data_IF_907802316394
#
_entry.id   IF_907802316394
#
_cell.length_a   1.000
_cell.length_b   1.000
_cell.length_c   1.000
_cell.angle_alpha   90.00
_cell.angle_beta   90.00
_cell.angle_gamma   90.00
#
_symmetry.space_group_name_H-M   'P 1'
#
loop_
_entity.id
_entity.type
_entity.pdbx_description
1 polymer ?
#
# COMPACT_ATOMS: atom_id res chain seq x y z
N UNK A 1 38.23 -30.38 -26.58
CA UNK A 1 38.34 -30.53 -25.33
C UNK A 1 36.87 -29.96 -25.44
N UNK A 2 35.33 -30.75 -24.79
CA UNK A 2 34.13 -30.43 -24.42
C UNK A 2 33.58 -30.23 -23.13
N UNK A 3 33.07 -29.51 -22.98
CA UNK A 3 32.45 -28.62 -21.37
C UNK A 3 31.38 -29.79 -20.95
N UNK A 4 31.18 -30.63 -19.69
CA UNK A 4 29.91 -31.27 -19.04
C UNK A 4 29.05 -30.30 -19.17
N UNK A 5 27.65 -30.66 -19.08
CA UNK A 5 26.35 -29.82 -18.78
C UNK A 5 26.29 -29.81 -17.06
N UNK A 6 25.37 -28.94 -16.43
CA UNK A 6 25.57 -28.82 -15.25
C UNK A 6 24.04 -29.64 -14.87
N UNK A 7 24.29 -30.13 -13.48
CA UNK A 7 23.71 -30.77 -12.63
C UNK A 7 22.14 -30.45 -12.37
N UNK A 8 21.06 -31.79 -12.68
CA UNK A 8 19.71 -30.86 -11.82
C UNK A 8 19.66 -30.99 -10.29
N UNK A 9 19.15 -30.76 -9.65
CA UNK A 9 18.99 -30.45 -8.40
C UNK A 9 17.38 -30.84 -8.07
N UNK A 10 16.69 -32.38 -7.77
CA UNK A 10 15.74 -32.59 -7.29
C UNK A 10 15.86 -32.79 -6.00
N UNK A 11 14.95 -31.30 -5.56
CA UNK A 11 14.86 -31.42 -4.05
C UNK A 11 13.01 -31.00 -3.80
N UNK A 12 11.91 -31.23 -4.26
CA UNK A 12 11.17 -31.32 -4.32
C UNK A 12 10.19 -32.54 -3.45
N UNK A 13 10.19 -31.55 -1.67
CA UNK A 13 9.81 -32.38 -0.29
C UNK A 13 8.32 -31.33 0.14
N UNK A 14 7.39 -31.71 -0.01
CA UNK A 14 6.35 -31.52 0.48
C UNK A 14 6.18 -30.19 1.89
N UNK A 15 5.17 -28.90 1.16
CA UNK A 15 4.66 -28.18 2.29
C UNK A 15 3.35 -28.79 2.62
N UNK A 16 3.39 -29.87 4.02
CA UNK A 16 1.95 -29.69 4.22
C UNK A 16 1.52 -28.76 4.51
N UNK A 17 0.09 -28.69 3.65
CA UNK A 17 -0.87 -27.55 4.32
C UNK A 17 -0.86 -27.69 6.75
N UNK A 18 -1.11 -26.54 6.35
CA UNK A 18 -0.89 -26.29 8.20
C UNK A 18 -2.65 -25.40 8.19
N UNK A 19 -3.01 -26.10 9.71
CA UNK A 19 -4.16 -25.94 9.21
C UNK A 19 -4.85 -24.53 9.93
N UNK A 20 -3.77 -23.33 10.27
CA UNK A 20 -3.84 -21.94 10.32
C UNK A 20 -4.21 -21.01 9.27
N UNK A 21 -3.99 -22.07 8.38
CA UNK A 21 -4.13 -20.73 7.14
C UNK A 21 -5.47 -21.37 6.41
N UNK A 22 -6.60 -22.01 6.92
CA UNK A 22 -7.89 -21.89 6.84
C UNK A 22 -8.93 -21.37 7.40
N UNK A 23 -8.14 -20.68 8.79
CA UNK A 23 -9.40 -20.08 9.76
C UNK A 23 -9.03 -18.30 9.16
N UNK A 24 -7.67 -18.24 8.80
CA UNK A 24 -7.59 -16.65 8.27
C UNK A 24 -7.94 -16.40 7.04
N UNK A 25 -8.23 -17.54 5.92
CA UNK A 25 -9.30 -17.19 4.74
C UNK A 25 -10.32 -17.51 5.15
N UNK A 26 -11.22 -18.23 6.22
CA UNK A 26 -12.39 -17.64 6.85
C UNK A 26 -12.81 -16.35 7.03
N UNK A 27 -12.17 -15.74 7.77
CA UNK A 27 -12.17 -14.62 8.75
C UNK A 27 -11.92 -13.64 7.32
N UNK A 28 -11.09 -13.39 6.36
CA UNK A 28 -10.82 -12.70 5.34
C UNK A 28 -12.01 -12.85 4.49
N UNK A 29 -12.82 -14.09 4.26
CA UNK A 29 -13.84 -14.09 3.53
C UNK A 29 -15.03 -12.95 3.89
N UNK A 30 -15.19 -13.66 5.53
CA UNK A 30 -16.41 -12.75 5.96
C UNK A 30 -15.86 -11.03 5.91
N UNK A 31 -14.56 -10.45 6.22
CA UNK A 31 -14.27 -9.10 6.20
C UNK A 31 -14.66 -8.47 4.79
N UNK A 32 -14.30 -9.37 3.64
CA UNK A 32 -14.74 -8.89 2.39
C UNK A 32 -16.21 -8.75 1.84
N UNK A 33 -17.15 -9.80 2.22
CA UNK A 33 -18.79 -9.57 2.21
C UNK A 33 -19.40 -8.30 3.38
N UNK A 34 -18.74 -8.22 4.23
CA UNK A 34 -19.21 -7.21 5.33
C UNK A 34 -18.89 -5.67 4.46
N UNK A 35 -18.17 -5.09 3.31
CA UNK A 35 -17.61 -4.19 2.45
C UNK A 35 -18.25 -3.83 1.41
N UNK A 36 -19.12 -4.65 1.00
CA UNK A 36 -19.73 -4.86 0.19
C UNK A 36 -21.27 -3.78 -0.07
N UNK A 37 -21.47 -3.28 1.00
CA UNK A 37 -22.91 -2.53 0.84
C UNK A 37 -23.05 -1.10 0.83
N UNK A 38 -22.23 -0.63 0.15
CA UNK A 38 -22.82 0.97 -0.08
C UNK A 38 -23.91 1.31 -0.87
N UNK A 39 -25.13 2.35 -0.21
CA UNK A 39 -25.65 3.34 -0.84
C UNK A 39 -26.70 3.22 0.37
N UNK A 40 -27.85 4.55 -0.04
CA UNK A 40 -27.78 5.78 1.35
C UNK A 40 -28.90 6.46 2.10
N UNK A 41 -28.76 6.64 2.80
CA UNK A 41 -29.77 8.39 3.52
C UNK A 41 -30.59 7.65 4.32
N UNK A 42 -30.19 8.84 5.37
CA UNK A 42 -31.51 9.30 6.28
C UNK A 42 -32.41 8.92 7.53
N UNK A 43 -31.72 9.74 9.19
CA UNK A 43 -32.50 9.92 9.61
C UNK A 43 -33.14 8.95 10.79
N UNK A 44 -33.05 9.48 12.24
CA UNK A 44 -33.66 9.61 13.55
C UNK A 44 -32.57 9.74 14.53
N UNK A 45 -33.28 10.42 15.27
CA UNK A 45 -33.13 10.68 16.71
C UNK A 45 -33.45 9.92 17.96
N UNK A 46 -32.78 10.15 18.92
CA UNK A 46 -33.07 9.70 20.25
C UNK A 46 -32.13 8.87 20.85
N UNK A 47 -31.93 8.47 22.15
CA UNK A 47 -31.44 9.33 23.76
C UNK A 47 -30.95 8.76 24.49
N UNK A 48 -30.19 9.65 25.33
CA UNK A 48 -29.69 9.44 26.44
C UNK A 48 -29.99 8.52 27.51
N UNK A 49 -29.61 8.23 28.58
CA UNK A 49 -28.85 8.50 29.66
C UNK A 49 -27.25 8.21 30.12
N UNK A 50 -26.78 9.48 30.46
CA UNK A 50 -25.67 9.43 31.18
C UNK A 50 -25.60 8.55 32.63
N UNK A 51 -24.23 8.01 33.04
CA UNK A 51 -23.86 7.62 34.25
C UNK A 51 -22.51 7.57 34.42
N UNK A 52 -21.47 8.04 34.33
CA UNK A 52 -20.61 7.99 34.93
C UNK A 52 -19.78 8.91 34.95
N UNK A 53 -19.20 9.51 36.28
CA UNK A 53 -18.46 10.35 37.04
C UNK A 53 -17.48 10.00 37.48
N UNK A 54 -16.12 10.88 37.29
CA UNK A 54 -14.76 10.78 38.03
C UNK A 54 -14.38 11.89 38.95
N UNK A 55 -14.32 11.63 40.24
CA UNK A 55 -13.59 12.72 40.88
C UNK A 55 -12.49 13.24 41.29
N UNK A 56 -13.19 14.45 40.87
CA UNK A 56 -11.52 15.76 40.75
C UNK A 56 -10.85 15.48 42.41
N UNK A 57 -9.50 15.08 41.98
CA UNK A 57 -8.49 15.88 43.38
C UNK A 57 -7.58 17.01 42.52
N UNK A 58 -7.51 17.17 43.44
CA UNK A 58 -6.31 18.58 42.86
C UNK A 58 -4.53 18.40 43.25
N UNK A 59 -3.60 18.71 42.52
CA UNK A 59 -2.75 18.98 42.36
C UNK A 59 -1.51 18.62 41.43
N UNK A 60 -1.37 18.67 40.74
CA UNK A 60 0.16 19.17 39.67
C UNK A 60 -0.10 20.07 38.23
N UNK A 61 -0.47 21.18 38.67
CA UNK A 61 -0.38 21.78 37.52
C UNK A 61 0.97 22.68 37.77
N UNK A 62 2.20 21.89 37.26
CA UNK A 62 3.11 22.66 36.62
C UNK A 62 3.73 21.98 35.45
N UNK A 63 4.12 22.13 34.30
CA UNK A 63 4.84 21.74 33.62
C UNK A 63 4.58 20.39 32.47
N UNK A 64 3.66 20.61 31.84
CA UNK A 64 3.62 20.14 30.52
C UNK A 64 4.30 20.88 29.74
N UNK A 65 5.63 21.09 29.73
CA UNK A 65 6.63 22.19 29.33
C UNK A 65 5.78 21.67 27.72
N UNK A 66 5.88 23.11 27.20
CA UNK A 66 5.50 22.91 25.52
C UNK A 66 6.29 22.29 24.87
N UNK A 67 6.06 21.09 24.07
CA UNK A 67 6.64 20.67 23.57
C UNK A 67 6.41 21.90 21.83
N UNK A 68 7.37 21.49 21.17
CA UNK A 68 7.24 22.69 20.03
C UNK A 68 5.85 22.49 19.22
N UNK A 69 5.05 23.67 18.97
CA UNK A 69 3.43 23.61 19.17
C UNK A 69 2.81 23.16 19.29
N UNK A 70 2.78 22.18 20.70
CA UNK A 70 1.53 20.95 21.44
C UNK A 70 1.32 19.80 19.95
N UNK A 71 1.68 19.70 18.84
CA UNK A 71 0.80 18.75 17.92
C UNK A 71 1.96 17.35 17.57
N UNK A 72 2.88 17.25 18.86
CA UNK A 72 3.93 15.65 18.60
C UNK A 72 2.68 14.76 19.02
N UNK A 73 1.09 14.89 19.28
CA UNK A 73 0.42 13.82 19.47
C UNK A 73 0.01 13.27 18.35
N UNK A 74 -0.67 14.89 17.47
CA UNK A 74 -0.91 14.75 16.46
C UNK A 74 0.17 14.07 15.15
N UNK A 75 1.08 14.46 15.04
CA UNK A 75 1.98 13.78 14.75
C UNK A 75 2.45 12.07 14.81
N UNK A 76 2.50 11.49 15.72
CA UNK A 76 2.33 10.20 16.53
C UNK A 76 1.37 9.69 15.79
N UNK A 77 -0.21 10.20 16.17
CA UNK A 77 -1.39 9.35 15.44
C UNK A 77 -1.08 9.63 13.54
N UNK A 78 -0.47 10.46 13.12
CA UNK A 78 -0.14 10.12 12.15
C UNK A 78 0.73 9.46 11.40
N UNK A 79 1.56 9.23 11.48
CA UNK A 79 2.64 7.82 11.65
C UNK A 79 2.23 7.04 11.46
N UNK A 80 1.35 6.28 12.83
CA UNK A 80 0.44 5.37 12.79
C UNK A 80 -0.37 5.21 11.76
N UNK A 81 -1.05 6.03 11.94
CA UNK A 81 -2.41 5.73 10.42
C UNK A 81 -1.63 5.19 8.74
N UNK A 82 -0.68 6.04 8.62
CA UNK A 82 0.04 6.23 7.15
C UNK A 82 1.11 4.86 7.30
N UNK A 83 1.53 4.30 8.43
CA UNK A 83 1.74 3.16 8.16
C UNK A 83 1.29 2.16 8.37
N UNK A 84 0.10 2.06 8.93
CA UNK A 84 -1.24 0.79 9.19
C UNK A 84 -1.47 0.76 7.78
N UNK A 85 -1.88 1.96 6.93
CA UNK A 85 -2.67 2.11 5.24
C UNK A 85 -0.96 1.14 4.59
N UNK A 86 0.28 1.86 4.82
CA UNK A 86 1.03 1.08 4.17
C UNK A 86 1.00 -0.35 4.57
N UNK A 87 0.73 -0.87 5.67
CA UNK A 87 0.94 -2.51 5.99
C UNK A 87 -0.30 -3.43 5.29
N UNK A 88 -1.77 -2.49 4.95
CA UNK A 88 -2.73 -2.54 4.18
C UNK A 88 -2.15 -3.30 2.92
N UNK A 89 -1.90 -2.07 2.34
CA UNK A 89 -1.36 -1.80 1.06
C UNK A 89 -0.73 -3.27 0.51
N UNK A 90 0.40 -3.22 1.26
CA UNK A 90 1.87 -4.86 1.27
C UNK A 90 0.57 -5.76 0.79
N UNK A 91 -0.03 -6.09 2.23
CA UNK A 91 -0.79 -7.63 2.24
C UNK A 91 -1.70 -7.52 0.86
N UNK A 92 -2.48 -6.51 0.46
CA UNK A 92 -3.47 -6.39 -0.55
C UNK A 92 -2.20 -6.75 -2.19
N UNK A 93 -1.15 -6.19 -2.26
CA UNK A 93 -0.49 -6.33 -3.37
C UNK A 93 0.53 -7.89 -3.54
N UNK A 94 0.97 -8.32 -2.09
CA UNK A 94 0.89 -9.52 -2.17
C UNK A 94 -0.52 -10.49 -2.18
N UNK A 95 -1.49 -10.19 -2.10
CA UNK A 95 -2.38 -10.96 -2.23
C UNK A 95 -2.60 -11.03 -3.89
N UNK A 96 -2.72 -9.95 -4.81
CA UNK A 96 -2.79 -10.20 -6.23
C UNK A 96 -1.50 -11.07 -6.89
N UNK A 97 -0.41 -10.54 -6.64
CA UNK A 97 0.74 -11.23 -7.18
C UNK A 97 1.11 -12.69 -7.01
N UNK A 98 0.68 -13.36 -5.89
CA UNK A 98 0.93 -14.78 -5.23
C UNK A 98 -0.63 -15.44 -5.94
N UNK A 99 -0.93 -14.60 -6.32
CA UNK A 99 -2.51 -15.28 -6.69
C UNK A 99 -1.89 -16.82 -8.40
N UNK A 100 -2.52 -17.87 -8.22
CA UNK A 100 -2.09 -18.23 -9.63
C UNK A 100 -2.04 -17.96 -10.90
N UNK A 101 -3.50 -17.01 -10.98
CA UNK A 101 -3.64 -16.31 -12.90
C UNK A 101 -2.36 -15.58 -12.36
N UNK A 102 -1.77 -14.77 -11.45
CA UNK A 102 -1.07 -13.99 -11.76
C UNK A 102 0.38 -14.45 -12.55
N UNK A 103 0.68 -15.50 -12.88
CA UNK A 103 1.56 -16.45 -13.31
C UNK A 103 1.21 -16.92 -14.66
N UNK A 104 2.00 -16.24 -15.67
CA UNK A 104 2.08 -16.58 -17.18
C UNK A 104 1.92 -18.04 -17.46
N UNK A 105 0.92 -18.93 -17.75
CA UNK A 105 0.84 -20.38 -17.99
C UNK A 105 2.01 -20.81 -19.06
N UNK A 106 2.67 -19.93 -19.90
CA UNK A 106 3.60 -20.82 -20.98
C UNK A 106 4.47 -19.66 -21.03
N UNK A 107 5.91 -19.67 -21.89
CA UNK A 107 6.73 -19.21 -22.15
C UNK A 107 6.15 -18.06 -23.15
N UNK A 108 5.61 -17.85 -23.86
CA UNK A 108 4.85 -16.79 -24.80
C UNK A 108 4.00 -15.63 -24.28
N UNK A 109 3.07 -16.51 -23.39
CA UNK A 109 2.21 -15.37 -22.23
C UNK A 109 3.49 -14.57 -21.20
N UNK A 110 4.60 -15.16 -20.94
CA UNK A 110 5.22 -14.69 -19.98
C UNK A 110 5.94 -12.71 -20.62
N UNK A 111 5.76 -12.43 -22.25
CA UNK A 111 6.17 -11.60 -22.25
C UNK A 111 4.90 -10.50 -22.87
N UNK A 112 3.51 -10.97 -22.24
CA UNK A 112 2.54 -9.81 -22.88
C UNK A 112 2.49 -9.02 -21.31
N UNK A 113 2.30 -7.69 -21.97
CA UNK A 113 2.07 -6.64 -21.05
C UNK A 113 1.79 -6.70 -19.50
N UNK A 114 0.30 -7.14 -19.47
CA UNK A 114 -0.30 -7.59 -18.33
C UNK A 114 1.13 -8.90 -17.34
N UNK A 115 1.65 -9.66 -17.85
CA UNK A 115 2.49 -10.47 -16.83
C UNK A 115 3.75 -9.47 -16.55
N UNK A 116 4.01 -8.75 -17.30
CA UNK A 116 5.06 -8.35 -17.04
C UNK A 116 5.06 -6.72 -15.96
N UNK A 117 4.00 -6.42 -16.23
CA UNK A 117 3.65 -5.46 -15.16
C UNK A 117 3.38 -5.45 -13.92
N UNK A 118 2.57 -6.99 -13.64
CA UNK A 118 2.71 -8.04 -12.40
C UNK A 118 4.14 -8.02 -12.03
N UNK A 119 4.92 -8.66 -12.92
CA UNK A 119 6.41 -8.91 -12.27
C UNK A 119 7.11 -7.81 -11.68
N UNK A 120 6.76 -6.47 -12.40
CA UNK A 120 7.64 -4.97 -11.99
C UNK A 120 6.66 -4.68 -10.84
N UNK A 121 5.76 -4.72 -10.66
CA UNK A 121 5.15 -4.35 -9.30
C UNK A 121 5.03 -5.48 -8.14
N UNK A 122 5.95 -6.50 -8.62
CA UNK A 122 6.47 -7.61 -7.33
C UNK A 122 7.56 -7.09 -7.00
N UNK A 123 8.62 -6.85 -8.12
CA UNK A 123 10.00 -6.48 -7.90
C UNK A 123 10.15 -4.85 -7.26
N UNK A 124 9.20 -4.17 -7.66
CA UNK A 124 9.17 -2.79 -7.34
C UNK A 124 8.55 -2.92 -5.64
N UNK A 125 7.45 -3.88 -5.31
CA UNK A 125 6.88 -4.04 -4.26
C UNK A 125 7.75 -4.33 -3.11
N UNK A 126 8.46 -5.49 -3.73
CA UNK A 126 9.54 -5.72 -2.53
C UNK A 126 11.09 -4.84 -2.38
N UNK A 127 10.98 -4.02 -3.12
CA UNK A 127 12.68 -2.76 -3.12
C UNK A 127 12.14 -2.02 -2.20
N UNK A 128 10.33 -1.41 -1.88
CA UNK A 128 9.70 -0.55 -1.00
C UNK A 128 10.40 -1.71 0.37
N UNK A 129 10.19 -2.54 0.32
CA UNK A 129 10.55 -3.16 1.60
C UNK A 129 11.93 -2.78 2.45
N UNK A 130 12.57 -3.31 1.24
CA UNK A 130 14.18 -3.37 1.37
C UNK A 130 14.58 -2.35 1.70
N UNK A 131 13.87 -1.14 1.81
CA UNK A 131 14.43 0.34 1.40
C UNK A 131 14.52 0.41 3.37
N UNK A 132 15.80 0.74 3.62
CA UNK A 132 15.86 1.25 5.00
C UNK A 132 15.27 2.79 5.41
N UNK A 133 14.70 2.63 6.58
CA UNK A 133 14.74 4.26 6.53
C UNK A 133 15.95 4.94 7.43
N UNK A 134 16.76 6.27 6.53
CA UNK A 134 17.50 6.84 6.58
C UNK A 134 17.13 8.52 6.90
N UNK A 135 16.75 8.66 8.50
CA UNK A 135 16.80 10.07 8.75
C UNK A 135 17.52 10.99 8.09
N UNK A 136 18.83 11.05 7.73
CA UNK A 136 19.87 11.93 7.74
C UNK A 136 20.64 12.26 8.98
N UNK A 137 21.70 12.52 9.08
CA UNK A 137 21.96 13.78 10.07
C UNK A 137 21.23 14.37 10.10
N UNK A 138 20.45 14.53 11.05
CA UNK A 138 19.66 15.77 11.46
C UNK A 138 20.88 16.72 12.07
N UNK A 139 21.26 17.22 10.88
CA UNK A 139 22.16 18.55 11.18
C UNK A 139 22.16 19.44 12.52
N UNK A 140 21.81 18.92 13.69
CA UNK A 140 21.06 19.92 14.56
C UNK A 140 22.06 19.52 16.12
N UNK A 141 23.49 20.34 15.72
CA UNK A 141 24.76 20.50 16.51
C UNK A 141 23.94 20.44 17.79
N UNK A 142 24.53 19.31 19.00
CA UNK A 142 23.36 18.82 20.41
C UNK A 142 23.58 19.92 21.59
N UNK A 143 23.63 21.05 21.15
CA UNK A 143 24.27 22.22 21.77
C UNK A 143 23.74 23.37 21.79
N UNK A 144 22.77 23.65 20.95
CA UNK A 144 22.18 25.27 20.42
C UNK A 144 20.28 24.85 20.28
N UNK A 145 19.90 24.01 20.15
CA UNK A 145 18.62 23.62 19.49
C UNK A 145 17.75 22.82 20.61
N UNK A 146 16.61 23.80 21.17
CA UNK A 146 15.62 23.24 21.85
C UNK A 146 15.45 21.29 21.86
N UNK A 147 15.45 20.69 22.73
CA UNK A 147 15.02 19.01 22.16
C UNK A 147 13.54 18.95 22.07
N UNK A 148 12.55 19.72 22.18
CA UNK A 148 11.71 19.74 21.21
C UNK A 148 11.32 19.53 19.74
N UNK A 149 11.98 20.94 19.50
CA UNK A 149 12.09 21.42 18.09
C UNK A 149 12.91 19.83 17.31
N UNK A 150 14.21 19.32 18.15
CA UNK A 150 14.80 17.80 17.57
C UNK A 150 13.18 17.18 17.37
N UNK A 151 12.59 17.00 18.62
CA UNK A 151 11.73 16.00 18.27
C UNK A 151 11.09 16.15 17.06
N UNK A 152 10.15 17.42 16.95
CA UNK A 152 9.48 17.80 16.01
C UNK A 152 10.08 17.40 14.38
N UNK A 153 11.32 18.21 14.37
CA UNK A 153 12.25 17.73 13.08
C UNK A 153 12.58 16.50 12.60
N UNK A 154 12.33 15.35 13.70
CA UNK A 154 12.29 13.89 13.65
C UNK A 154 11.18 13.24 13.48
N UNK A 155 9.84 13.62 13.88
CA UNK A 155 8.37 13.56 13.61
C UNK A 155 8.20 13.64 12.16
N UNK A 156 8.66 15.08 11.58
CA UNK A 156 7.92 15.13 10.21
C UNK A 156 8.50 14.43 9.12
N UNK A 157 10.11 13.75 9.55
CA UNK A 157 10.85 13.21 8.75
C UNK A 157 10.45 11.22 8.39
N UNK A 158 10.31 11.08 9.93
CA UNK A 158 9.24 10.10 9.83
C UNK A 158 7.92 10.22 9.08
N UNK A 159 7.10 11.10 9.25
CA UNK A 159 5.95 11.49 8.33
C UNK A 159 6.52 11.28 7.08
N UNK A 160 7.24 12.24 6.46
CA UNK A 160 7.74 12.57 4.95
C UNK A 160 8.19 10.83 4.43
N UNK A 161 8.72 10.12 5.08
CA UNK A 161 9.37 8.69 4.38
C UNK A 161 7.94 7.64 4.75
N UNK A 162 6.85 7.78 6.00
CA UNK A 162 6.04 7.08 5.71
C UNK A 162 4.89 7.27 4.50
N UNK A 163 4.82 8.66 4.18
CA UNK A 163 4.05 8.86 3.32
C UNK A 163 4.54 8.62 1.99
N UNK A 164 5.68 8.36 1.52
CA UNK A 164 6.27 8.17 0.80
C UNK A 164 6.59 7.11 0.41
N UNK A 165 6.33 5.85 1.20
CA UNK A 165 6.38 4.39 1.20
C UNK A 165 5.00 4.33 0.73
N UNK A 166 3.57 4.98 1.58
CA UNK A 166 2.66 4.39 1.15
C UNK A 166 2.02 4.90 -0.15
N UNK A 167 2.66 6.01 -0.93
CA UNK A 167 2.96 6.43 -2.31
C UNK A 167 3.25 5.77 -3.12
N UNK A 168 4.05 5.14 -3.12
CA UNK A 168 4.59 4.29 -3.97
C UNK A 168 4.08 2.97 -4.18
N UNK A 169 3.51 2.40 -2.51
CA UNK A 169 2.66 1.28 -2.58
C UNK A 169 1.42 1.30 -3.13
N UNK A 170 0.82 2.08 -2.99
CA UNK A 170 -0.78 2.67 -3.22
C UNK A 170 -0.23 2.60 -5.41
N UNK A 171 0.39 3.24 -5.55
CA UNK A 171 0.48 2.91 -7.05
C UNK A 171 0.78 2.25 -7.76
N UNK A 172 1.88 0.86 -7.03
CA UNK A 172 2.57 -0.15 -7.47
C UNK A 172 0.61 -1.03 -7.02
N UNK A 173 0.01 -0.90 -6.22
CA UNK A 173 -1.23 -1.65 -5.97
C UNK A 173 -2.51 -0.88 -7.36
N UNK A 174 -2.28 0.15 -7.56
CA UNK A 174 -2.90 -0.07 -8.69
C UNK A 174 -2.80 -0.23 -10.06
N UNK A 175 -1.30 -0.44 -10.49
CA UNK A 175 -1.01 -1.02 -11.49
C UNK A 175 -1.14 -2.67 -11.40
N UNK A 176 -0.84 -3.51 -10.49
CA UNK A 176 -0.81 -4.45 -10.09
C UNK A 176 -2.59 -5.23 -10.06
N UNK A 177 -3.34 -4.05 -9.71
CA UNK A 177 -4.74 -4.22 -9.72
C UNK A 177 -5.53 -4.23 -11.38
N UNK A 178 -4.84 -3.31 -12.10
CA UNK A 178 -5.22 -3.19 -13.72
C UNK A 178 -4.69 -4.46 -14.42
N UNK A 179 -3.33 -4.73 -13.95
CA UNK A 179 -2.94 -5.71 -15.11
C UNK A 179 -3.39 -7.09 -14.43
N UNK A 180 -3.82 -7.53 -13.09
CA UNK A 180 -4.58 -8.42 -12.53
C UNK A 180 -6.06 -8.56 -13.23
N UNK A 181 -6.44 -7.58 -13.39
CA UNK A 181 -8.38 -7.56 -14.30
C UNK A 181 -7.61 -8.11 -16.04
N UNK A 182 -6.88 -7.65 -16.29
CA UNK A 182 -6.17 -7.82 -17.56
C UNK A 182 -6.02 -9.24 -17.78
N UNK A 183 -5.48 -10.03 -16.56
CA UNK A 183 -5.31 -11.67 -16.59
C UNK A 183 -7.18 -11.97 -16.80
N UNK A 184 -7.89 -11.46 -15.61
CA UNK A 184 -9.04 -12.00 -15.52
C UNK A 184 -9.90 -11.91 -16.93
N UNK A 185 -10.02 -10.59 -17.73
CA UNK A 185 -10.35 -10.65 -18.83
C UNK A 185 -10.08 -11.42 -20.43
N UNK A 186 -8.75 -11.68 -20.14
CA UNK A 186 -8.57 -12.81 -21.27
C UNK A 186 -8.65 -14.23 -20.67
N UNK A 187 -8.38 -14.46 -19.06
CA UNK A 187 -9.25 -16.05 -18.78
C UNK A 187 -10.90 -15.76 -19.21
N UNK A 188 -11.32 -14.73 -19.34
CA UNK A 188 -12.61 -15.06 -19.29
C UNK A 188 -13.20 -15.10 -20.58
N UNK A 189 -12.28 -14.53 -21.92
CA UNK A 189 -12.40 -14.55 -23.18
C UNK A 189 -11.93 -15.91 -23.96
N UNK A 190 -11.02 -16.28 -23.23
CA UNK A 190 -10.40 -17.52 -24.03
C UNK A 190 -10.58 -18.69 -23.59
N UNK A 191 -10.94 -19.04 -22.49
CA UNK A 191 -12.24 -19.84 -21.95
C UNK A 191 -11.42 -21.52 -21.79
N UNK A 192 -10.05 -21.11 -21.38
CA UNK A 192 -9.14 -22.46 -22.20
C UNK A 192 -8.34 -22.54 -22.80
N UNK A 193 -9.05 -22.10 -24.08
CA UNK A 193 -8.98 -21.66 -25.46
C UNK A 193 -7.63 -21.40 -25.90
N UNK A 194 -6.75 -21.59 -26.43
CA UNK A 194 -5.54 -21.21 -27.15
C UNK A 194 -5.64 -20.03 -28.09
N UNK A 195 -5.17 -18.27 -27.75
CA UNK A 195 -5.96 -17.54 -28.79
C UNK A 195 -5.87 -18.04 -30.15
N UNK A 196 -6.41 -17.51 -31.09
CA UNK A 196 -6.58 -17.73 -32.44
C UNK A 196 -7.66 -16.51 -32.91
N UNK A 197 -7.98 -16.49 -34.42
CA UNK A 197 -8.35 -15.38 -35.30
C UNK A 197 -9.54 -14.86 -34.50
N UNK A 198 -10.47 -15.62 -34.12
CA UNK A 198 -11.55 -15.38 -33.60
C UNK A 198 -11.70 -14.41 -32.47
N UNK A 199 -10.41 -14.60 -31.82
CA UNK A 199 -10.54 -13.52 -30.24
C UNK A 199 -9.53 -12.58 -30.82
N UNK A 200 -8.56 -12.18 -31.81
CA UNK A 200 -7.80 -11.29 -31.69
C UNK A 200 -8.32 -10.19 -31.39
N UNK A 201 -9.38 -9.17 -31.96
CA UNK A 201 -9.85 -7.90 -31.86
C UNK A 201 -10.61 -7.92 -30.61
N UNK A 202 -10.76 -8.67 -29.69
CA UNK A 202 -11.33 -8.55 -28.33
C UNK A 202 -9.98 -8.73 -27.46
N UNK A 203 -9.18 -9.45 -27.92
CA UNK A 203 -7.42 -9.98 -27.15
C UNK A 203 -6.71 -7.75 -27.58
N UNK A 204 -7.09 -7.85 -28.34
CA UNK A 204 -6.73 -6.43 -28.86
C UNK A 204 -7.20 -5.42 -28.03
N UNK A 205 -8.77 -5.05 -27.71
CA UNK A 205 -9.49 -3.88 -26.85
C UNK A 205 -9.23 -4.36 -25.96
N UNK A 206 -9.18 -5.54 -24.86
CA UNK A 206 -8.35 -5.70 -23.20
C UNK A 206 -6.95 -5.59 -23.31
N UNK A 207 -5.81 -5.51 -24.44
CA UNK A 207 -4.67 -4.81 -24.10
C UNK A 207 -4.82 -3.24 -24.03
N UNK A 208 -5.55 -3.14 -24.98
CA UNK A 208 -5.72 -1.45 -25.10
C UNK A 208 -6.03 -0.96 -23.79
N UNK A 209 -7.23 -1.35 -23.28
CA UNK A 209 -7.79 -1.06 -22.00
C UNK A 209 -6.57 -1.20 -20.68
N UNK A 210 -5.65 -2.36 -20.92
CA UNK A 210 -4.76 -1.91 -19.80
C UNK A 210 -3.89 -0.71 -19.97
N UNK A 211 -3.56 -0.48 -20.91
CA UNK A 211 -2.64 0.72 -21.64
C UNK A 211 -3.44 2.16 -21.30
N UNK A 212 -4.88 2.11 -21.28
CA UNK A 212 -5.55 3.01 -20.48
C UNK A 212 -5.47 3.35 -19.39
N UNK A 213 -5.76 1.67 -18.87
CA UNK A 213 -5.65 1.89 -17.44
C UNK A 213 -4.32 2.56 -16.86
N UNK A 214 -2.86 2.05 -17.10
CA UNK A 214 -2.17 2.16 -16.94
C UNK A 214 -1.46 3.79 -16.73
N UNK A 215 -2.04 4.52 -18.16
CA UNK A 215 -1.71 5.46 -18.37
C UNK A 215 -2.28 6.53 -17.42
N UNK A 216 -3.33 6.54 -16.97
CA UNK A 216 -4.66 7.13 -15.74
C UNK A 216 -3.69 7.17 -14.45
N UNK A 217 -2.96 6.38 -13.90
CA UNK A 217 -2.04 5.82 -12.69
C UNK A 217 -0.94 7.08 -12.75
N UNK A 218 -1.08 8.42 -12.82
CA UNK A 218 -0.04 9.44 -12.24
C UNK A 218 0.13 9.81 -11.22
N UNK A 219 1.15 10.08 -10.96
CA UNK A 219 1.27 10.55 -9.40
C UNK A 219 0.49 11.77 -8.69
N UNK A 220 -0.13 12.62 -9.80
CA UNK A 220 -1.64 13.40 -8.96
C UNK A 220 -2.34 12.34 -8.74
N UNK A 221 -2.95 11.69 -9.73
CA UNK A 221 -3.78 11.02 -8.97
C UNK A 221 -3.60 10.16 -8.28
N UNK A 222 -2.59 9.36 -7.76
CA UNK A 222 -2.60 8.76 -6.44
C UNK A 222 -2.65 9.50 -5.66
N UNK A 223 -1.81 10.33 -5.53
CA UNK A 223 -1.88 11.62 -3.70
C UNK A 223 -3.53 12.03 -3.77
N UNK A 224 -4.19 12.56 -5.31
CA UNK A 224 -5.35 12.73 -5.49
C UNK A 224 -6.13 12.13 -4.13
N UNK A 225 -6.01 10.65 -4.64
CA UNK A 225 -6.82 9.04 -4.02
C UNK A 225 -6.59 9.39 -2.39
N UNK A 226 -5.01 9.47 -2.50
CA UNK A 226 -4.98 8.91 -1.04
C UNK A 226 -5.44 10.44 0.08
N UNK A 227 -4.78 11.56 -0.50
CA UNK A 227 -5.63 12.95 0.28
C UNK A 227 -6.55 12.56 0.44
N UNK A 228 -7.78 12.40 -0.48
CA UNK A 228 -9.45 12.55 -0.34
C UNK A 228 -9.92 11.26 0.80
N UNK A 229 -9.14 9.99 0.35
CA UNK A 229 -9.43 9.03 1.23
C UNK A 229 -8.83 9.52 2.84
N UNK A 230 -8.16 10.16 3.24
CA UNK A 230 -7.57 10.54 4.48
C UNK A 230 -8.83 11.88 4.83
N UNK A 231 -9.21 12.91 4.00
CA UNK A 231 -10.34 13.52 4.41
C UNK A 231 -11.87 12.97 4.95
N UNK A 232 -11.62 11.92 3.87
CA UNK A 232 -13.04 11.05 4.24
C UNK A 232 -13.17 10.57 5.74
N UNK A 233 -12.12 10.28 5.99
CA UNK A 233 -11.56 9.28 7.22
C UNK A 233 -11.66 10.89 8.16
N UNK A 234 -11.07 12.04 8.23
CA UNK A 234 -10.82 12.95 9.43
C UNK A 234 -9.91 13.05 9.49
N UNK A 235 -8.72 12.47 8.74
CA UNK A 235 -7.08 12.43 9.20
C UNK A 235 -6.76 13.88 9.34
N UNK A 236 -5.90 13.83 10.66
CA UNK A 236 -4.85 15.38 10.16
C UNK A 236 -3.77 15.02 9.32
N UNK A 237 -3.79 15.80 8.61
CA UNK A 237 -2.88 16.35 7.22
C UNK A 237 -1.99 17.12 6.69
N UNK A 238 -2.26 18.28 7.95
CA UNK A 238 -1.65 19.78 7.70
C UNK A 238 -0.44 19.45 7.49
N UNK A 239 0.69 18.65 7.97
CA UNK A 239 2.09 18.64 8.05
C UNK A 239 2.51 16.93 6.38
N UNK A 240 1.33 16.77 5.88
CA UNK A 240 1.83 15.91 5.01
C UNK A 240 2.38 16.65 4.11
N UNK A 241 3.23 15.37 3.16
CA UNK A 241 4.49 16.21 2.27
C UNK A 241 3.59 16.70 1.20
N UNK A 242 4.29 17.46 0.30
CA UNK A 242 3.41 17.72 -1.07
C UNK A 242 4.05 16.80 -2.08
N UNK A 243 3.93 16.56 -3.41
CA UNK A 243 3.86 15.31 -4.07
C UNK A 243 5.70 15.44 -4.54
N UNK A 244 5.93 17.16 -5.19
CA UNK A 244 7.26 16.97 -4.88
C UNK A 244 8.09 16.83 -4.18
N UNK A 245 7.74 16.86 -2.99
CA UNK A 245 8.89 16.50 -1.56
C UNK A 245 9.22 15.12 -1.50
N UNK A 246 7.92 14.49 -1.78
CA UNK A 246 8.08 12.73 -2.09
C UNK A 246 8.81 12.66 -2.78
N UNK A 247 8.11 12.75 -4.23
CA UNK A 247 9.24 12.96 -5.36
C UNK A 247 10.87 13.03 -5.04
N UNK A 248 11.16 13.95 -4.78
CA UNK A 248 12.63 14.42 -4.39
C UNK A 248 13.21 13.16 -2.82
N UNK A 249 12.21 13.03 -2.15
CA UNK A 249 12.59 11.92 -1.37
C UNK A 249 13.02 10.35 -1.75
N UNK A 250 12.42 10.07 -2.58
CA UNK A 250 12.37 9.33 -3.59
C UNK A 250 13.98 8.86 -4.35
N UNK A 251 13.77 9.55 -5.20
CA UNK A 251 15.07 10.52 -5.94
C UNK A 251 16.59 10.17 -4.61
N UNK A 252 16.44 10.76 -3.53
CA UNK A 252 17.43 10.78 -3.07
C UNK A 252 17.84 9.14 -2.26
N UNK A 253 16.94 8.57 -2.22
CA UNK A 253 16.88 6.80 -1.44
C UNK A 253 17.59 5.84 -2.93
N UNK A 254 17.30 6.13 -3.71
CA UNK A 254 18.40 5.41 -4.95
C UNK A 254 19.60 5.65 -5.30
#
# INVERSE_FOLDING_TARGET
>A
MLRPPPREISHLQDYHKHPVDIEIRAKIRDHIASLGNFQPACRSQATIPCLFQPQVLPGRSEAIETMADGRNEARAMRILEVMNDFRTLQIHISSLITRNEAHPPDRHSYYLDGYVVLRQSAAESQAILATHFNPGNIGLQAGQVDESEVTKATMQRIILDACTRRFQAHKIYLRASAAMRWVQMRIQLLRGEKPGPRHVNSLRAIDQRLRQELNDITDEHVVGDLRNADRRKGYWIDEDPTLDRMLSWIRMQR
#
